data_IF_846861328703
#
_entry.id   IF_846861328703
#
_cell.length_a   1.000
_cell.length_b   1.000
_cell.length_c   1.000
_cell.angle_alpha   90.00
_cell.angle_beta   90.00
_cell.angle_gamma   90.00
#
_symmetry.space_group_name_H-M   'P 1'
#
loop_
_entity.id
_entity.type
_entity.pdbx_description
1 polymer ?
#
# COMPACT_ATOMS: atom_id res chain seq x y z
N UNK A 1 17.05 19.04 34.69
CA UNK A 1 16.31 18.66 33.88
C UNK A 1 15.95 17.70 33.10
N UNK A 2 15.60 16.50 33.10
CA UNK A 2 15.49 15.18 32.46
C UNK A 2 14.68 15.35 31.31
N UNK A 3 15.41 14.71 30.42
CA UNK A 3 15.19 14.30 29.28
C UNK A 3 14.17 13.27 29.45
N UNK A 4 12.53 13.15 29.38
CA UNK A 4 12.02 11.83 29.66
C UNK A 4 12.69 10.85 28.16
N UNK A 5 12.93 9.94 28.33
CA UNK A 5 13.29 8.98 27.45
C UNK A 5 12.13 8.64 26.70
N UNK A 6 11.22 8.72 25.69
CA UNK A 6 10.44 8.10 25.42
C UNK A 6 11.00 6.66 25.11
N UNK A 7 9.89 5.51 25.77
CA UNK A 7 10.58 4.46 25.57
C UNK A 7 10.08 3.65 24.23
N UNK A 8 11.01 3.31 23.69
CA UNK A 8 10.55 2.89 22.29
C UNK A 8 9.91 1.30 22.61
N UNK A 9 8.77 1.42 21.84
CA UNK A 9 7.83 0.24 22.18
C UNK A 9 8.88 -1.46 21.76
N UNK A 10 8.89 -2.08 22.33
CA UNK A 10 9.44 -3.08 21.69
C UNK A 10 8.51 -3.99 20.57
N UNK A 11 9.39 -5.00 19.93
CA UNK A 11 8.58 -5.20 18.33
C UNK A 11 7.14 -6.41 18.97
N UNK A 12 7.67 -7.33 19.85
CA UNK A 12 6.54 -7.99 21.15
C UNK A 12 5.51 -7.15 21.21
N UNK A 13 5.59 -5.61 21.77
CA UNK A 13 4.55 -5.14 22.63
C UNK A 13 3.35 -4.48 20.89
N UNK A 14 4.47 -3.87 19.91
CA UNK A 14 3.60 -3.90 18.94
C UNK A 14 3.46 -4.55 18.13
N UNK A 15 3.31 -5.88 18.36
CA UNK A 15 2.64 -7.12 17.72
C UNK A 15 1.66 -7.65 18.37
N UNK A 16 1.90 -7.69 19.91
CA UNK A 16 0.65 -7.56 20.20
C UNK A 16 -0.84 -6.10 20.59
N UNK A 17 -0.35 -5.39 20.41
CA UNK A 17 -1.14 -4.00 19.50
C UNK A 17 -1.71 -4.61 18.52
N UNK A 18 -1.07 -4.59 17.96
CA UNK A 18 -1.32 -4.65 16.21
C UNK A 18 -2.60 -5.65 15.95
N UNK A 19 -2.30 -6.93 16.94
CA UNK A 19 -3.21 -8.19 17.11
C UNK A 19 -4.05 -7.54 17.27
N UNK A 20 -4.89 -6.42 18.13
CA UNK A 20 -6.06 -5.90 18.93
C UNK A 20 -5.98 -4.95 17.82
N UNK A 21 -6.08 -4.42 16.64
CA UNK A 21 -6.55 -3.53 16.21
C UNK A 21 -6.51 -2.25 16.07
N UNK A 22 -4.82 -2.28 17.22
CA UNK A 22 -4.31 -0.85 17.35
C UNK A 22 -3.19 -0.62 15.77
N UNK A 23 -4.08 0.50 14.75
CA UNK A 23 -3.85 0.81 13.87
C UNK A 23 -2.33 1.66 13.54
N UNK A 24 -1.77 2.33 14.73
CA UNK A 24 -0.51 2.63 14.62
C UNK A 24 0.42 1.87 14.93
N UNK A 25 0.12 0.88 15.81
CA UNK A 25 1.04 -0.22 16.17
C UNK A 25 0.96 -1.46 14.93
N UNK A 26 -0.01 -1.40 13.96
CA UNK A 26 -0.15 -2.07 12.46
C UNK A 26 0.47 -1.68 11.44
N UNK A 27 0.75 0.35 11.71
CA UNK A 27 1.17 0.18 10.55
C UNK A 27 2.81 0.41 11.02
N UNK A 28 2.85 0.39 12.54
CA UNK A 28 4.66 0.38 12.35
C UNK A 28 4.92 -1.48 12.29
N UNK A 29 4.02 -2.41 12.04
CA UNK A 29 4.21 -3.86 11.69
C UNK A 29 4.57 -3.35 10.11
N UNK A 30 3.88 -2.72 9.30
CA UNK A 30 4.31 -2.61 8.06
C UNK A 30 5.22 -2.10 8.27
N UNK A 31 6.08 -0.87 8.28
CA UNK A 31 7.23 -0.60 8.43
C UNK A 31 8.18 -1.16 8.87
N UNK A 32 7.68 -2.13 9.99
CA UNK A 32 9.22 -3.15 10.20
C UNK A 32 9.17 -3.75 8.79
N UNK A 33 8.22 -4.64 8.32
CA UNK A 33 7.66 -5.30 7.05
C UNK A 33 8.91 -4.85 5.77
N UNK A 34 8.92 -3.69 5.44
CA UNK A 34 9.38 -3.28 4.64
C UNK A 34 10.75 -2.93 4.94
N UNK A 35 11.38 -2.52 6.03
CA UNK A 35 12.54 -2.42 6.91
C UNK A 35 12.99 -3.97 6.38
N UNK A 36 12.57 -5.32 6.70
CA UNK A 36 13.35 -6.11 6.54
C UNK A 36 12.97 -7.13 4.73
N UNK A 37 12.37 -6.26 3.86
CA UNK A 37 12.10 -6.59 2.60
C UNK A 37 13.76 -5.53 2.19
N UNK A 38 13.60 -4.44 2.75
CA UNK A 38 15.09 -3.83 2.15
C UNK A 38 16.14 -4.13 2.47
N UNK A 39 16.66 -5.27 3.67
CA UNK A 39 17.81 -5.59 4.20
C UNK A 39 17.85 -7.24 3.57
N UNK A 40 16.95 -7.33 2.43
CA UNK A 40 16.91 -8.79 2.17
C UNK A 40 16.84 -9.82 2.88
N UNK A 41 15.77 -9.41 3.92
CA UNK A 41 15.98 -9.98 5.31
C UNK A 41 14.45 -10.87 5.07
N UNK A 42 13.85 -10.97 4.48
CA UNK A 42 12.47 -11.74 3.54
C UNK A 42 12.67 -11.59 2.04
N UNK A 43 12.11 -12.93 1.50
CA UNK A 43 11.56 -12.79 -0.07
C UNK A 43 10.83 -11.92 0.09
N UNK A 44 10.80 -10.83 -1.40
CA UNK A 44 9.94 -9.84 -1.81
C UNK A 44 8.61 -10.44 -2.00
N UNK A 45 8.14 -11.08 -2.72
CA UNK A 45 7.16 -11.64 -2.61
C UNK A 45 6.19 -11.55 -1.45
N UNK A 46 6.65 -12.37 -0.77
CA UNK A 46 6.37 -12.66 0.77
C UNK A 46 5.92 -11.55 1.58
N UNK A 47 7.14 -9.87 1.80
CA UNK A 47 7.36 -9.15 2.65
C UNK A 47 6.21 -8.09 2.19
N UNK A 48 5.75 -7.74 0.44
CA UNK A 48 5.48 -6.82 0.35
C UNK A 48 3.77 -7.22 0.38
N UNK A 49 3.30 -8.80 0.42
CA UNK A 49 1.82 -8.63 0.70
C UNK A 49 2.14 -9.14 2.17
N UNK A 50 2.93 -9.01 3.07
CA UNK A 50 2.57 -8.91 4.18
C UNK A 50 2.50 -7.28 5.07
N UNK A 51 3.76 -6.93 4.33
CA UNK A 51 3.59 -4.99 4.60
C UNK A 51 1.96 -4.54 4.12
N UNK A 52 1.46 -5.20 2.96
CA UNK A 52 0.41 -4.40 2.49
C UNK A 52 -0.60 -5.26 3.55
N UNK A 53 -0.48 -6.16 3.94
CA UNK A 53 -1.73 -6.45 4.69
C UNK A 53 -1.88 -5.56 6.24
N UNK A 54 -0.33 -5.74 6.64
CA UNK A 54 -0.63 -4.47 7.52
C UNK A 54 -0.87 -3.08 7.33
N UNK A 55 -0.28 -2.79 6.37
CA UNK A 55 -0.94 -1.05 6.46
C UNK A 55 -2.72 -1.02 5.69
N UNK A 56 -3.17 -2.14 5.51
CA UNK A 56 -4.86 -1.85 4.87
C UNK A 56 -5.56 -2.15 6.48
N UNK A 57 -4.85 -3.18 7.06
CA UNK A 57 -5.56 -3.16 8.70
C UNK A 57 -5.02 -1.62 9.27
N UNK A 58 -3.90 -0.78 9.10
CA UNK A 58 -3.74 0.02 9.77
C UNK A 58 -4.96 1.47 9.47
N UNK A 59 -5.01 1.44 8.07
CA UNK A 59 -5.93 2.32 7.59
C UNK A 59 -7.54 1.77 8.24
N UNK A 60 -7.92 0.81 8.26
CA UNK A 60 -9.10 0.47 8.47
C UNK A 60 -9.47 0.51 9.96
N UNK A 61 -8.50 0.70 10.70
CA UNK A 61 -8.59 0.96 12.02
C UNK A 61 -8.26 2.52 12.46
N UNK A 62 -8.26 3.23 11.49
CA UNK A 62 -8.08 4.66 11.43
C UNK A 62 -6.88 4.93 11.76
N UNK A 63 -5.47 4.93 11.74
CA UNK A 63 -3.97 5.04 11.09
C UNK A 63 -4.19 6.71 10.48
N UNK A 64 -2.60 7.06 10.72
CA UNK A 64 -2.59 8.11 10.16
C UNK A 64 -2.77 8.24 8.38
N UNK A 65 -3.28 9.37 7.75
CA UNK A 65 -3.77 9.37 6.36
C UNK A 65 -2.41 9.05 5.63
N UNK A 66 -1.10 9.40 6.14
CA UNK A 66 0.33 8.86 5.71
C UNK A 66 0.74 7.28 4.98
N UNK A 67 -0.52 6.25 6.14
CA UNK A 67 -0.36 4.70 5.53
C UNK A 67 -1.26 4.87 3.80
N UNK A 68 -2.48 5.56 3.75
CA UNK A 68 -2.50 5.64 2.52
C UNK A 68 -1.65 5.69 1.14
N UNK A 69 -0.93 6.92 1.19
CA UNK A 69 0.32 6.64 0.36
C UNK A 69 1.18 5.49 0.69
N UNK A 70 1.60 4.87 1.48
CA UNK A 70 1.92 3.82 1.75
C UNK A 70 1.22 2.40 1.38
N UNK A 71 0.32 2.45 1.21
CA UNK A 71 -0.65 1.13 0.22
C UNK A 71 -0.03 1.49 -0.92
N UNK A 72 -0.50 2.69 -1.44
CA UNK A 72 -0.47 2.98 -3.21
C UNK A 72 0.80 2.55 -3.21
N UNK A 73 2.20 3.01 -3.03
CA UNK A 73 3.67 2.22 -3.10
C UNK A 73 3.13 1.04 -3.22
N UNK A 74 2.77 0.01 -2.32
CA UNK A 74 3.08 -1.18 -1.72
C UNK A 74 2.54 -1.86 -3.33
N UNK A 75 1.13 -1.20 -3.66
CA UNK A 75 0.30 -1.94 -4.47
C UNK A 75 1.04 -1.79 -6.36
N UNK A 76 1.65 -0.70 -6.33
CA UNK A 76 2.34 -0.32 -7.45
C UNK A 76 3.73 -1.43 -7.62
N UNK A 77 4.45 -1.24 -6.48
CA UNK A 77 5.18 -3.36 -6.33
C UNK A 77 4.92 -4.39 -6.63
N UNK A 78 3.90 -4.22 -5.82
CA UNK A 78 2.73 -5.89 -6.18
C UNK A 78 2.47 -6.22 -7.66
N UNK A 79 1.88 -5.03 -8.29
CA UNK A 79 1.58 -4.96 -9.77
C UNK A 79 2.68 -5.77 -10.90
N UNK A 80 4.17 -4.78 -10.43
CA UNK A 80 5.15 -4.93 -11.03
C UNK A 80 5.87 -6.61 -10.57
N UNK A 81 5.70 -6.90 -9.35
CA UNK A 81 5.92 -8.67 -9.39
C UNK A 81 5.07 -9.34 -9.90
N UNK A 82 3.58 -9.41 -9.79
CA UNK A 82 2.88 -9.96 -10.70
C UNK A 82 2.80 -9.79 -12.00
N UNK A 83 3.36 -9.04 -12.76
CA UNK A 83 3.53 -9.17 -14.05
C UNK A 83 4.99 -9.75 -14.35
N UNK A 84 6.16 -9.64 -13.46
CA UNK A 84 6.71 -10.80 -13.94
C UNK A 84 6.71 -12.00 -13.18
N UNK A 85 6.32 -12.29 -13.24
CA UNK A 85 4.97 -13.80 -12.57
C UNK A 85 4.38 -14.42 -13.88
N UNK A 86 3.87 -13.29 -14.91
CA UNK A 86 2.88 -13.62 -15.73
C UNK A 86 1.81 -13.91 -15.08
N UNK A 87 1.12 -13.11 -14.27
CA UNK A 87 -0.06 -13.05 -13.43
C UNK A 87 -1.06 -11.73 -13.73
N UNK A 88 -1.35 -11.21 -15.25
CA UNK A 88 -2.04 -10.52 -15.66
C UNK A 88 -3.32 -9.70 -15.39
N UNK A 89 -3.77 -10.88 -14.63
CA UNK A 89 -5.12 -10.31 -13.80
C UNK A 89 -4.58 -9.73 -12.36
N UNK A 90 -4.31 -10.36 -11.81
CA UNK A 90 -3.62 -9.88 -10.70
C UNK A 90 -3.02 -8.75 -10.23
N UNK A 91 -1.72 -8.19 -11.47
CA UNK A 91 -1.48 -7.11 -12.07
C UNK A 91 -2.49 -5.60 -12.13
N UNK A 92 -3.30 -6.32 -12.50
CA UNK A 92 -4.30 -5.52 -13.48
C UNK A 92 -5.08 -5.41 -12.15
N UNK A 93 -5.77 -5.89 -11.55
CA UNK A 93 -6.40 -5.54 -9.84
C UNK A 93 -5.88 -4.92 -9.27
N UNK A 94 -4.38 -4.87 -8.88
CA UNK A 94 -3.77 -4.37 -7.90
C UNK A 94 -3.39 -2.52 -8.27
N UNK A 95 -3.04 -2.58 -9.70
CA UNK A 95 -2.92 -1.55 -10.33
C UNK A 95 -3.94 -0.30 -11.00
N UNK A 96 -5.54 -0.88 -10.93
CA UNK A 96 -6.70 -0.17 -10.46
C UNK A 96 -6.96 0.49 -9.38
N UNK A 97 -6.47 -0.33 -8.30
CA UNK A 97 -6.75 0.27 -6.88
C UNK A 97 -5.80 1.33 -6.28
N UNK A 98 -4.34 0.84 -7.13
CA UNK A 98 -2.98 2.34 -7.06
C UNK A 98 -3.95 3.35 -7.53
N UNK A 99 -3.97 2.93 -8.90
CA UNK A 99 -4.90 4.58 -9.48
C UNK A 99 -6.03 5.02 -9.12
N UNK A 100 -6.94 4.00 -8.25
CA UNK A 100 -7.82 5.35 -7.41
C UNK A 100 -7.57 5.87 -6.70
N UNK A 101 -6.29 5.12 -5.63
CA UNK A 101 -6.04 5.65 -4.55
C UNK A 101 -5.56 6.86 -5.10
N UNK A 102 -4.27 7.60 -6.00
CA UNK A 102 -3.46 8.28 -6.54
C UNK A 102 -4.21 9.40 -6.89
N UNK A 103 -5.67 8.93 -7.46
CA UNK A 103 -6.79 9.66 -8.42
C UNK A 103 -7.13 10.40 -7.17
N UNK A 104 -7.87 9.45 -6.31
CA UNK A 104 -8.44 10.55 -5.04
C UNK A 104 -7.70 11.30 -4.16
N UNK A 105 -6.58 11.14 -3.97
CA UNK A 105 -4.85 11.41 -3.35
C UNK A 105 -5.09 13.57 -3.81
N UNK A 106 -4.85 12.79 -5.32
CA UNK A 106 -4.40 13.91 -6.13
C UNK A 106 -5.93 15.21 -6.02
N UNK A 107 -7.18 14.47 -6.22
CA UNK A 107 -8.99 15.48 -5.90
C UNK A 107 -8.74 16.04 -4.75
N UNK A 108 -8.07 15.33 -3.78
CA UNK A 108 -7.80 16.06 -2.68
C UNK A 108 -6.76 17.46 -2.68
N UNK A 109 -6.06 17.18 -3.37
CA UNK A 109 -5.16 18.26 -3.55
C UNK A 109 -3.51 17.91 -3.26
N UNK A 110 -3.27 16.59 -3.40
CA UNK A 110 -2.11 15.98 -3.45
C UNK A 110 -1.10 16.38 -4.65
N UNK A 111 -0.39 16.94 -4.62
CA UNK A 111 0.29 17.35 -6.26
C UNK A 111 1.20 16.75 -6.27
N UNK A 112 2.01 15.46 -5.53
CA UNK A 112 3.13 14.32 -5.50
C UNK A 112 1.92 13.28 -5.95
N UNK A 113 1.18 12.96 -5.86
CA UNK A 113 -0.29 12.06 -6.20
C UNK A 113 -0.55 12.37 -7.70
N UNK A 114 -0.58 13.49 -8.10
CA UNK A 114 -1.08 13.76 -9.11
C UNK A 114 -0.08 13.27 -10.42
N UNK A 115 1.41 13.82 -9.49
CA UNK A 115 2.53 13.48 -11.01
C UNK A 115 3.03 12.26 -10.73
N UNK A 116 2.54 11.41 -9.92
CA UNK A 116 2.81 9.64 -9.44
C UNK A 116 1.58 9.48 -10.34
N UNK A 117 0.50 10.07 -10.72
CA UNK A 117 -0.66 9.52 -11.35
C UNK A 117 -0.36 9.77 -12.65
N UNK A 118 -0.31 10.65 -13.36
CA UNK A 118 0.29 10.59 -14.53
C UNK A 118 1.73 10.08 -14.87
N UNK A 119 2.93 9.91 -14.17
CA UNK A 119 4.41 8.57 -14.35
C UNK A 119 3.70 7.48 -14.38
N UNK A 120 2.91 7.21 -13.76
CA UNK A 120 2.79 5.46 -13.99
C UNK A 120 1.69 5.30 -14.94
N UNK A 121 0.87 6.36 -15.03
CA UNK A 121 -0.32 5.72 -16.80
C UNK A 121 0.54 5.80 -18.11
N UNK A 122 1.63 6.54 -17.89
CA UNK A 122 2.49 6.95 -19.01
C UNK A 122 3.28 5.57 -19.37
N UNK A 123 3.90 5.39 -18.17
CA UNK A 123 4.84 3.90 -18.16
C UNK A 123 3.92 2.73 -18.64
N UNK A 124 2.65 2.57 -17.89
CA UNK A 124 1.77 1.17 -17.67
C UNK A 124 1.78 0.30 -19.07
N UNK A 125 1.89 -0.94 -18.95
CA UNK A 125 1.33 -2.11 -20.46
C UNK A 125 -0.06 -1.55 -20.86
N UNK A 126 -0.45 -1.59 -21.58
CA UNK A 126 -1.14 -1.07 -22.50
C UNK A 126 -2.58 -2.10 -22.11
N UNK A 127 -1.54 -3.25 -21.89
CA UNK A 127 -3.12 -4.89 -21.67
C UNK A 127 -3.15 -4.39 -19.81
N UNK A 128 -2.42 -3.83 -19.51
CA UNK A 128 -2.65 -3.57 -17.71
C UNK A 128 -3.54 -2.81 -17.69
N UNK A 129 -3.75 -1.77 -18.15
CA UNK A 129 -4.49 -0.31 -18.51
C UNK A 129 -5.75 -0.82 -18.59
N UNK A 130 -5.70 -1.45 -19.70
CA UNK A 130 -7.31 -1.96 -20.63
C UNK A 130 -7.87 -2.45 -19.37
N UNK A 131 -6.99 -3.73 -18.66
CA UNK A 131 -7.87 -4.42 -17.59
C UNK A 131 -8.38 -3.52 -16.68
N UNK A 132 -6.99 -2.89 -15.93
CA UNK A 132 -7.61 -1.56 -14.40
C UNK A 132 -8.81 -0.99 -14.86
N UNK A 133 -8.70 -0.35 -15.88
CA UNK A 133 -9.91 0.58 -16.33
C UNK A 133 -11.57 0.24 -16.38
N UNK A 134 -11.50 -1.05 -17.05
CA UNK A 134 -12.94 -2.12 -16.56
C UNK A 134 -12.60 -2.34 -15.48
N UNK A 135 -11.92 -3.38 -14.38
CA UNK A 135 -12.20 -3.65 -13.20
C UNK A 135 -13.00 -2.00 -12.46
N UNK A 136 -11.93 -0.43 -12.94
CA UNK A 136 -12.48 0.48 -11.88
C UNK A 136 -13.70 0.60 -12.36
N UNK A 137 -13.85 0.61 -13.75
CA UNK A 137 -15.66 1.23 -14.26
C UNK A 137 -16.11 -0.29 -13.56
N UNK A 138 -16.31 -1.10 -13.35
CA UNK A 138 -16.97 -2.29 -12.89
C UNK A 138 -17.19 -1.74 -11.21
N UNK A 139 -15.86 -1.47 -10.81
CA UNK A 139 -16.37 -0.76 -9.00
C UNK A 139 -17.04 0.42 -8.80
N UNK A 140 -16.97 1.28 -9.97
CA UNK A 140 -18.01 2.52 -9.89
C UNK A 140 -19.04 2.42 -10.56
N UNK A 141 -19.52 1.32 -10.55
CA UNK A 141 -21.18 0.96 -11.22
C UNK A 141 -21.49 0.32 -9.91
N UNK A 142 -21.22 -0.44 -8.91
CA UNK A 142 -21.08 -1.52 -7.50
C UNK A 142 -21.06 -0.64 -6.51
N UNK A 143 -20.44 0.33 -6.60
CA UNK A 143 -19.52 1.57 -5.40
C UNK A 143 -18.34 0.94 -4.41
N UNK A 144 -18.01 0.14 -5.17
CA UNK A 144 -16.74 -0.96 -4.36
C UNK A 144 -15.73 -0.45 -4.35
N UNK A 145 -15.95 1.03 -4.99
CA UNK A 145 -13.92 1.47 -5.32
C UNK A 145 -14.52 3.10 -5.89
#
# INVERSE_FOLDING_TARGET
MGAGSVSERSLGETFELASRGDGSAQYEMAQHTIRLLNAGAVPWGVGVAEALLWARQAEINGADPVVRTTITGLLLIYTSLAQQEGIPEMAAAEFAEAIARLDALADAGDEMAGSALAAVLDEASPVILAWAKTIRNAGKRDGSL
#
